data_IF_864538690048
#
_entry.id   IF_864538690048
#
_cell.length_a   1.000
_cell.length_b   1.000
_cell.length_c   1.000
_cell.angle_alpha   90.00
_cell.angle_beta   90.00
_cell.angle_gamma   90.00
#
_symmetry.space_group_name_H-M   'P 1'
#
loop_
_entity.id
_entity.type
_entity.pdbx_description
1 polymer ?
#
# COMPACT_ATOMS: atom_id res chain seq x y z
N UNK A 1 -24.55 -28.20 -11.18
CA UNK A 1 -23.04 -28.21 -12.04
C UNK A 1 -22.01 -27.79 -11.11
N UNK A 2 -21.09 -28.79 -11.20
CA UNK A 2 -19.96 -29.42 -10.16
C UNK A 2 -19.17 -28.32 -10.63
N UNK A 3 -18.23 -27.68 -9.67
CA UNK A 3 -16.90 -27.33 -9.51
C UNK A 3 -16.23 -27.69 -8.27
N UNK A 4 -15.10 -28.15 -8.55
CA UNK A 4 -14.56 -28.68 -7.48
C UNK A 4 -13.46 -27.25 -6.63
N UNK A 5 -13.98 -27.87 -5.45
CA UNK A 5 -13.09 -26.97 -4.49
C UNK A 5 -12.02 -28.47 -4.38
N UNK A 6 -10.84 -28.16 -4.95
CA UNK A 6 -9.40 -28.69 -4.69
C UNK A 6 -9.04 -28.41 -2.69
N UNK A 7 -9.63 -29.24 -2.22
CA UNK A 7 -9.44 -29.14 -1.05
C UNK A 7 -7.91 -29.68 -0.47
N UNK A 8 -7.32 -28.26 -0.02
CA UNK A 8 -5.67 -28.82 0.34
C UNK A 8 -5.95 -29.26 1.98
N UNK A 9 -6.01 -30.56 1.97
CA UNK A 9 -5.51 -30.87 3.48
C UNK A 9 -5.14 -30.07 4.14
N UNK A 10 -5.72 -29.07 5.15
CA UNK A 10 -4.56 -28.45 6.06
C UNK A 10 -4.54 -29.26 7.50
N UNK A 11 -2.89 -29.15 7.79
CA UNK A 11 -3.00 -30.44 8.62
C UNK A 11 -3.19 -29.91 10.40
N UNK A 12 -3.48 -30.64 10.86
CA UNK A 12 -4.14 -30.40 12.24
C UNK A 12 -3.26 -29.44 13.65
N UNK A 13 -4.14 -28.02 13.77
CA UNK A 13 -3.01 -27.56 14.93
C UNK A 13 -3.05 -27.47 16.37
N UNK A 14 -2.17 -28.21 16.56
CA UNK A 14 -1.60 -28.35 18.25
C UNK A 14 -1.12 -26.70 18.92
N UNK A 15 -1.08 -26.63 20.14
CA UNK A 15 -0.66 -25.29 20.61
C UNK A 15 0.12 -25.62 21.27
N UNK A 16 1.27 -24.74 21.88
CA UNK A 16 2.45 -23.58 20.74
C UNK A 16 3.73 -23.84 21.64
N UNK A 17 4.55 -24.38 20.33
CA UNK A 17 6.18 -24.70 20.94
C UNK A 17 7.17 -24.37 19.48
N UNK A 18 8.45 -24.12 19.46
CA UNK A 18 8.65 -23.77 18.59
C UNK A 18 8.08 -23.56 17.46
N UNK A 19 8.80 -22.78 16.30
CA UNK A 19 8.77 -22.36 14.89
C UNK A 19 8.85 -23.28 14.04
N UNK A 20 7.52 -24.01 13.68
CA UNK A 20 7.57 -24.69 12.27
C UNK A 20 8.20 -23.62 11.03
N UNK A 21 8.28 -24.46 10.36
CA UNK A 21 8.17 -23.70 9.03
C UNK A 21 6.82 -23.16 8.40
N UNK A 22 6.62 -22.21 8.54
CA UNK A 22 5.14 -21.82 7.94
C UNK A 22 4.94 -22.16 6.80
N UNK A 23 4.09 -23.12 6.19
CA UNK A 23 3.76 -23.69 4.54
C UNK A 23 4.37 -22.45 3.63
N UNK A 24 5.22 -22.94 2.91
CA UNK A 24 6.24 -21.65 1.93
C UNK A 24 4.78 -21.43 0.98
N UNK A 25 3.64 -20.40 1.63
CA UNK A 25 2.43 -20.06 0.45
C UNK A 25 3.09 -19.13 -1.05
N UNK A 26 3.36 -19.61 -2.03
CA UNK A 26 3.61 -18.68 -3.18
C UNK A 26 2.89 -17.45 -3.46
N UNK A 27 1.43 -17.94 -3.55
CA UNK A 27 0.42 -16.80 -3.29
C UNK A 27 -1.06 -17.33 -3.33
N UNK A 28 -1.81 -16.30 -2.93
CA UNK A 28 -3.68 -16.23 -2.82
C UNK A 28 -4.31 -15.53 -4.01
N UNK A 29 -5.46 -16.10 -4.08
CA UNK A 29 -6.25 -15.33 -5.33
C UNK A 29 -7.35 -15.02 -4.29
N UNK A 30 -7.31 -13.60 -3.77
CA UNK A 30 -8.35 -13.33 -2.83
C UNK A 30 -9.47 -12.24 -3.63
N UNK A 31 -10.93 -12.86 -3.81
CA UNK A 31 -11.94 -12.23 -3.74
C UNK A 31 -12.16 -11.11 -2.72
N UNK A 32 -12.99 -10.30 -3.46
CA UNK A 32 -13.59 -9.45 -1.95
C UNK A 32 -15.26 -9.30 -2.43
N UNK A 33 -15.95 -9.59 -1.07
CA UNK A 33 -17.54 -9.77 -1.31
C UNK A 33 -18.15 -8.77 -0.73
N UNK A 34 -17.53 -7.93 -0.37
CA UNK A 34 -18.25 -6.61 0.49
C UNK A 34 -17.28 -5.13 -0.04
N UNK A 35 -17.97 -4.15 0.34
CA UNK A 35 -17.56 -2.72 -0.24
C UNK A 35 -17.67 -2.37 -1.68
N UNK A 36 -16.53 -1.06 -1.88
CA UNK A 36 -16.17 -0.68 -3.12
C UNK A 36 -15.74 -1.61 -4.12
N UNK A 37 -14.79 -2.68 -3.86
CA UNK A 37 -14.38 -3.28 -4.55
C UNK A 37 -15.15 -4.76 -4.82
N UNK A 38 -16.50 -4.76 -4.50
CA UNK A 38 -17.66 -5.88 -4.51
C UNK A 38 -17.41 -6.98 -5.98
N UNK A 39 -16.98 -8.28 -6.17
CA UNK A 39 -16.71 -9.14 -7.02
C UNK A 39 -15.13 -8.95 -7.68
N UNK A 40 -14.46 -8.12 -7.38
CA UNK A 40 -12.95 -7.80 -7.43
C UNK A 40 -12.15 -9.28 -7.00
N UNK A 41 -11.81 -9.93 -7.79
CA UNK A 41 -10.43 -10.54 -7.78
C UNK A 41 -8.93 -10.06 -7.71
N UNK A 42 -8.09 -10.83 -6.63
CA UNK A 42 -6.67 -10.08 -6.80
C UNK A 42 -5.56 -11.25 -6.36
N UNK A 43 -4.89 -11.41 -7.01
CA UNK A 43 -3.89 -12.24 -7.41
C UNK A 43 -2.79 -11.74 -6.00
N UNK A 44 -2.56 -11.89 -4.80
CA UNK A 44 -1.30 -11.39 -4.00
C UNK A 44 -0.18 -12.51 -3.64
N UNK A 45 0.94 -12.20 -4.10
CA UNK A 45 2.38 -13.30 -4.19
C UNK A 45 3.02 -12.29 -2.79
N UNK A 46 3.39 -13.94 -2.53
CA UNK A 46 4.41 -13.77 -1.19
C UNK A 46 5.49 -12.37 -1.19
N UNK A 47 6.33 -12.16 -0.64
CA UNK A 47 6.89 -11.49 -0.69
C UNK A 47 8.44 -11.62 0.87
N UNK A 48 9.39 -12.69 0.01
CA UNK A 48 10.17 -13.37 1.17
C UNK A 48 11.05 -12.33 1.27
N UNK A 49 11.57 -11.65 0.90
CA UNK A 49 12.97 -10.73 1.21
C UNK A 49 12.41 -9.77 2.31
N UNK A 50 11.03 -9.19 2.47
CA UNK A 50 10.49 -9.03 3.72
C UNK A 50 9.37 -9.53 4.34
N UNK A 51 9.76 -10.30 4.59
CA UNK A 51 8.52 -11.25 5.71
C UNK A 51 7.70 -10.50 6.52
N UNK A 52 8.01 -9.78 7.22
CA UNK A 52 7.20 -8.44 7.85
C UNK A 52 6.36 -7.94 7.22
N UNK A 53 6.86 -7.73 6.41
CA UNK A 53 6.00 -6.83 5.09
C UNK A 53 5.19 -7.31 3.95
N UNK A 54 4.86 -8.81 4.39
CA UNK A 54 4.75 -9.65 3.29
C UNK A 54 3.01 -9.75 3.70
N UNK A 55 2.38 -9.31 2.63
CA UNK A 55 0.69 -9.04 2.70
C UNK A 55 0.25 -10.61 2.63
N UNK A 56 0.71 -11.56 1.67
CA UNK A 56 0.32 -12.70 1.67
C UNK A 56 0.26 -13.68 3.59
N UNK A 57 1.29 -13.23 3.82
CA UNK A 57 1.71 -13.85 5.45
C UNK A 57 0.19 -13.18 6.07
N UNK A 58 0.25 -11.55 6.10
CA UNK A 58 -0.83 -10.76 6.88
C UNK A 58 -2.02 -11.46 6.39
N UNK A 59 -2.10 -11.81 5.13
CA UNK A 59 -4.04 -12.49 5.05
C UNK A 59 -4.15 -14.11 5.56
N UNK A 60 -3.08 -14.66 5.44
CA UNK A 60 -3.34 -15.79 6.60
C UNK A 60 -3.60 -15.99 7.90
N UNK A 61 -2.58 -15.19 8.22
CA UNK A 61 -2.56 -14.93 9.84
C UNK A 61 -3.89 -14.67 9.86
N UNK A 62 -4.97 -13.56 9.40
CA UNK A 62 -6.11 -13.29 9.43
C UNK A 62 -7.13 -14.80 9.16
N UNK A 63 -6.78 -15.10 7.95
CA UNK A 63 -7.75 -16.60 8.07
C UNK A 63 -7.61 -17.57 8.80
N UNK A 64 -6.20 -17.63 9.28
CA UNK A 64 -5.97 -18.51 10.15
C UNK A 64 -6.83 -18.09 11.76
N UNK A 65 -6.36 -16.80 11.98
CA UNK A 65 -7.09 -16.28 13.23
C UNK A 65 -8.53 -16.37 13.28
N UNK A 66 -9.44 -16.08 12.19
CA UNK A 66 -10.69 -16.48 11.56
C UNK A 66 -10.89 -17.93 11.98
N UNK A 67 -10.31 -19.06 11.71
CA UNK A 67 -10.51 -20.78 11.52
C UNK A 67 -10.57 -20.57 13.13
N UNK A 68 -9.54 -20.00 14.13
CA UNK A 68 -9.84 -20.26 14.99
C UNK A 68 -10.63 -19.74 16.11
N UNK A 69 -11.37 -18.64 15.81
CA UNK A 69 -12.34 -17.68 16.68
C UNK A 69 -14.02 -18.19 15.64
N UNK A 70 -13.92 -18.54 14.71
CA UNK A 70 -15.05 -18.05 14.09
C UNK A 70 -15.41 -19.96 13.50
N UNK A 71 -14.59 -20.06 12.61
CA UNK A 71 -14.73 -21.50 11.82
C UNK A 71 -14.88 -20.88 10.50
N UNK A 72 -13.99 -22.37 9.57
CA UNK A 72 -14.05 -21.74 8.19
C UNK A 72 -15.57 -22.17 7.28
N UNK A 73 -16.45 -23.17 8.36
CA UNK A 73 -17.54 -23.42 7.41
C UNK A 73 -18.81 -21.90 8.09
N UNK A 74 -18.23 -20.79 8.11
CA UNK A 74 -19.06 -19.98 8.21
C UNK A 74 -18.31 -18.68 7.18
N UNK A 75 -19.13 -18.55 5.99
CA UNK A 75 -19.25 -17.90 4.94
C UNK A 75 -20.24 -16.46 5.13
N UNK A 76 -20.65 -16.25 5.99
CA UNK A 76 -21.89 -15.01 6.38
C UNK A 76 -20.76 -14.43 7.07
N UNK A 77 -19.78 -14.73 8.01
CA UNK A 77 -19.19 -13.55 9.27
C UNK A 77 -18.12 -12.65 7.97
N UNK A 78 -17.73 -11.90 8.38
CA UNK A 78 -16.38 -11.14 7.75
C UNK A 78 -15.02 -11.73 8.51
N UNK A 79 -14.29 -12.06 7.71
CA UNK A 79 -12.86 -12.25 7.90
C UNK A 79 -12.54 -11.40 9.31
N UNK A 80 -12.26 -10.49 9.49
CA UNK A 80 -11.70 -9.14 10.48
C UNK A 80 -12.21 -9.37 11.84
N UNK A 81 -12.25 -10.64 12.21
CA UNK A 81 -12.99 -11.07 13.69
C UNK A 81 -11.56 -11.02 14.78
N UNK A 82 -11.54 -10.26 15.93
CA UNK A 82 -10.81 -10.82 16.81
C UNK A 82 -11.46 -11.18 17.59
N UNK A 83 -10.58 -11.76 19.03
CA UNK A 83 -10.96 -12.38 20.38
C UNK A 83 -10.93 -11.20 21.24
N UNK A 84 -11.77 -10.72 22.34
CA UNK A 84 -11.64 -9.55 23.37
C UNK A 84 -10.88 -10.51 24.61
N UNK A 85 -10.57 -9.96 25.64
CA UNK A 85 -10.44 -10.21 26.97
C UNK A 85 -10.94 -11.53 27.53
N UNK A 86 -12.33 -11.24 27.71
CA UNK A 86 -13.20 -12.52 28.15
C UNK A 86 -13.90 -13.02 27.39
N UNK A 87 -13.43 -13.35 26.36
CA UNK A 87 -13.43 -14.52 25.12
C UNK A 87 -14.74 -13.79 23.79
N UNK A 88 -15.30 -12.61 24.11
CA UNK A 88 -16.15 -11.97 23.30
C UNK A 88 -15.69 -11.73 21.88
N UNK A 89 -15.93 -11.68 20.87
CA UNK A 89 -15.87 -11.67 19.48
C UNK A 89 -16.32 -10.19 19.02
N UNK A 90 -15.11 -9.64 18.22
CA UNK A 90 -15.40 -8.36 18.18
C UNK A 90 -14.75 -8.70 16.49
N UNK A 91 -15.24 -7.27 15.63
CA UNK A 91 -15.04 -6.90 14.16
C UNK A 91 -14.17 -5.43 14.36
N UNK A 92 -12.98 -6.45 13.15
CA UNK A 92 -12.26 -4.51 13.30
C UNK A 92 -12.88 -3.59 12.06
N UNK A 93 -13.77 -2.48 12.64
CA UNK A 93 -14.21 -1.72 12.34
C UNK A 93 -13.19 -0.30 11.62
N UNK A 94 -13.80 0.53 11.38
CA UNK A 94 -12.84 1.99 10.59
C UNK A 94 -12.36 2.62 11.64
N UNK A 95 -13.46 2.50 12.72
CA UNK A 95 -13.17 3.29 14.33
C UNK A 95 -12.16 2.68 15.08
N UNK A 96 -12.03 1.32 15.14
CA UNK A 96 -10.53 1.20 15.65
C UNK A 96 -9.32 1.11 14.57
N UNK A 97 -9.65 0.99 13.64
CA UNK A 97 -8.24 0.82 12.57
C UNK A 97 -8.08 2.49 13.26
N UNK A 98 -8.54 3.39 12.48
CA UNK A 98 -8.53 4.82 12.71
C UNK A 98 -7.72 5.29 14.47
N UNK A 99 -8.36 4.92 15.27
CA UNK A 99 -7.90 5.14 17.04
C UNK A 99 -6.67 4.08 17.03
N UNK A 100 -6.41 3.15 16.54
CA UNK A 100 -5.02 2.42 16.44
C UNK A 100 -3.89 3.15 15.61
N UNK A 101 -4.26 3.66 14.60
CA UNK A 101 -2.97 4.43 13.75
C UNK A 101 -2.60 5.66 14.21
N UNK A 102 -3.77 6.48 14.84
CA UNK A 102 -3.62 7.28 15.14
C UNK A 102 -2.52 7.45 16.44
N UNK A 103 -2.80 6.18 17.72
CA UNK A 103 -1.64 5.65 18.56
C UNK A 103 -0.75 5.63 18.12
N UNK A 104 -0.59 4.83 16.85
CA UNK A 104 1.18 4.59 16.36
C UNK A 104 1.58 6.25 16.39
N UNK A 105 0.87 6.74 14.90
CA UNK A 105 1.65 7.91 14.57
C UNK A 105 2.11 8.51 16.42
N UNK A 106 0.60 8.98 17.01
CA UNK A 106 1.30 9.83 17.97
C UNK A 106 2.55 9.26 19.03
N UNK A 107 2.69 8.07 18.64
CA UNK A 107 3.87 6.78 19.50
C UNK A 107 5.60 7.29 18.54
N UNK A 108 4.94 7.26 16.78
CA UNK A 108 5.91 7.41 16.11
C UNK A 108 6.83 8.87 16.11
N UNK A 109 5.79 9.41 16.12
CA UNK A 109 5.99 10.61 15.40
C UNK A 109 6.16 11.74 17.06
N UNK A 110 6.34 11.14 18.01
CA UNK A 110 6.50 11.67 19.65
C UNK A 110 5.55 13.04 19.70
N UNK A 111 4.25 12.98 19.18
CA UNK A 111 3.06 14.31 19.12
C UNK A 111 2.58 14.22 21.00
N UNK A 112 3.01 15.28 21.07
CA UNK A 112 3.01 15.57 23.05
C UNK A 112 1.83 16.42 23.06
N UNK A 113 1.64 17.71 21.96
CA UNK A 113 1.48 18.98 22.01
C UNK A 113 -0.29 18.76 21.89
N UNK A 114 -0.89 19.31 22.32
CA UNK A 114 -2.81 19.22 22.20
C UNK A 114 -2.83 20.00 21.19
N UNK A 115 -2.61 21.19 21.09
CA UNK A 115 -2.48 22.14 19.69
C UNK A 115 -2.28 21.14 18.66
N UNK A 116 -1.40 20.67 18.09
CA UNK A 116 -1.32 19.43 17.21
C UNK A 116 -2.12 18.50 17.36
N UNK A 117 -2.06 18.00 17.93
CA UNK A 117 -3.36 17.02 18.50
C UNK A 117 -4.78 17.22 17.67
N UNK A 118 -5.33 18.49 18.04
CA UNK A 118 -6.54 19.25 17.38
C UNK A 118 -6.10 19.26 16.06
N UNK A 119 -5.16 19.47 15.52
CA UNK A 119 -4.80 19.68 13.76
C UNK A 119 -4.96 18.20 13.02
N UNK A 120 -4.41 17.42 14.08
CA UNK A 120 -4.11 16.03 13.78
C UNK A 120 -5.63 15.83 13.54
N UNK A 121 -6.40 15.83 14.82
CA UNK A 121 -7.79 14.94 14.88
C UNK A 121 -8.42 15.75 13.79
N UNK A 122 -8.74 16.74 13.47
CA UNK A 122 -9.18 17.39 12.26
C UNK A 122 -8.68 16.84 11.03
N UNK A 123 -7.47 16.44 10.53
CA UNK A 123 -7.26 15.57 9.49
C UNK A 123 -7.98 14.27 9.91
N UNK A 124 -7.80 13.71 10.68
CA UNK A 124 -8.47 12.07 10.85
C UNK A 124 -9.80 12.21 11.20
N UNK A 125 -10.53 13.67 10.71
CA UNK A 125 -12.07 13.44 11.46
C UNK A 125 -12.89 14.22 9.94
N UNK A 126 -12.26 14.62 8.68
CA UNK A 126 -12.34 14.39 7.27
C UNK A 126 -12.21 13.05 7.03
N UNK A 127 -12.04 12.47 7.55
CA UNK A 127 -11.57 10.76 7.46
C UNK A 127 -12.77 9.60 7.80
N UNK A 128 -14.26 10.15 7.51
CA UNK A 128 -15.48 9.27 7.72
C UNK A 128 -14.60 8.50 6.23
N UNK A 129 -14.29 8.40 5.43
CA UNK A 129 -13.26 7.52 4.51
C UNK A 129 -12.13 6.87 4.82
N UNK A 130 -12.36 6.77 6.46
CA UNK A 130 -11.19 6.87 7.28
C UNK A 130 -9.99 5.26 7.24
N UNK A 131 -8.89 5.84 7.80
CA UNK A 131 -7.42 5.08 7.81
C UNK A 131 -7.11 4.65 6.13
N UNK A 132 -8.21 3.55 5.39
CA UNK A 132 -7.76 2.96 4.06
C UNK A 132 -6.86 4.36 3.51
N UNK A 133 -7.40 5.55 3.06
CA UNK A 133 -7.42 6.63 2.91
C UNK A 133 -5.88 7.17 3.19
N UNK A 134 -5.76 7.19 4.30
CA UNK A 134 -4.13 7.40 4.41
C UNK A 134 -3.15 6.27 3.73
N UNK A 135 -3.30 5.19 4.72
CA UNK A 135 -2.56 3.91 4.08
C UNK A 135 -2.23 4.03 2.47
N UNK A 136 -3.51 4.19 1.88
CA UNK A 136 -3.69 4.23 0.52
C UNK A 136 -3.05 5.55 -0.23
N UNK A 137 -2.76 6.71 0.43
CA UNK A 137 -2.11 8.03 -0.22
C UNK A 137 -0.87 7.60 0.20
N UNK A 138 -0.15 7.25 1.12
CA UNK A 138 1.05 6.57 1.41
C UNK A 138 1.91 6.07 0.75
N UNK A 139 0.99 5.08 0.57
CA UNK A 139 1.30 3.80 -0.28
C UNK A 139 1.63 4.69 -1.87
N UNK A 140 0.77 5.02 -1.73
CA UNK A 140 0.91 6.18 -3.26
C UNK A 140 1.96 7.02 -3.74
N UNK A 141 1.72 7.61 -2.36
CA UNK A 141 3.62 8.47 -2.48
C UNK A 141 4.66 7.89 -2.56
N UNK A 142 4.84 6.21 -1.62
CA UNK A 142 5.98 5.79 -1.34
C UNK A 142 6.20 4.81 -2.83
N UNK A 143 5.11 4.62 -3.31
CA UNK A 143 5.10 4.03 -5.04
C UNK A 143 5.58 4.75 -5.94
N UNK A 144 5.28 6.00 -6.09
CA UNK A 144 5.53 6.73 -7.09
C UNK A 144 6.56 7.17 -7.09
N UNK A 145 7.35 7.68 -5.60
CA UNK A 145 8.72 7.63 -5.77
C UNK A 145 9.78 6.71 -5.90
N UNK A 146 9.36 5.30 -5.52
CA UNK A 146 10.00 4.50 -6.75
C UNK A 146 10.11 4.40 -7.74
N UNK A 147 9.74 5.11 -8.66
CA UNK A 147 9.57 5.34 -10.08
C UNK A 147 8.06 4.12 -10.87
N UNK A 148 7.43 3.75 -10.17
CA UNK A 148 6.14 3.03 -10.58
C UNK A 148 5.09 3.88 -10.93
N UNK A 149 4.58 3.78 -12.41
CA UNK A 149 3.80 4.45 -13.03
C UNK A 149 2.51 4.46 -12.04
N UNK A 150 1.94 5.99 -12.37
CA UNK A 150 0.44 6.61 -11.95
C UNK A 150 -0.44 5.20 -12.71
N UNK A 151 -0.66 4.52 -13.37
CA UNK A 151 -1.73 4.11 -14.15
C UNK A 151 -0.92 2.26 -13.07
N UNK A 152 -0.17 1.93 -13.51
CA UNK A 152 0.32 0.87 -12.31
C UNK A 152 0.09 0.98 -10.38
N UNK A 153 0.45 1.84 -10.22
CA UNK A 153 -0.65 2.67 -8.75
C UNK A 153 -1.72 2.67 -8.50
N UNK A 154 -2.39 2.94 -9.71
CA UNK A 154 -3.98 2.75 -9.62
C UNK A 154 -4.73 1.46 -9.55
N UNK A 155 -3.86 0.56 -10.52
CA UNK A 155 -4.28 -0.80 -10.55
C UNK A 155 -3.70 -1.25 -9.32
N UNK A 156 -2.32 -1.13 -8.62
CA UNK A 156 -2.06 -1.95 -7.20
C UNK A 156 -3.17 -1.67 -5.74
N UNK A 157 -3.49 0.14 -5.84
CA UNK A 157 -4.32 0.70 -4.93
C UNK A 157 -5.58 0.65 -4.99
N UNK A 158 -6.39 -0.08 -6.15
CA UNK A 158 -7.80 -0.39 -6.68
C UNK A 158 -8.28 1.17 -6.41
N UNK A 159 -7.53 1.82 -7.30
CA UNK A 159 -8.22 3.44 -7.07
C UNK A 159 -9.42 3.57 -8.69
N UNK A 160 -10.27 4.16 -8.09
CA UNK A 160 -11.16 4.27 -9.81
C UNK A 160 -10.79 5.14 -10.31
N UNK A 161 -10.71 6.97 -9.62
CA UNK A 161 -10.44 7.56 -10.37
C UNK A 161 -8.74 8.12 -10.11
N UNK A 162 -8.48 9.28 -10.81
CA UNK A 162 -7.30 9.84 -10.74
C UNK A 162 -7.15 10.82 -9.28
N UNK A 163 -8.06 10.45 -8.18
CA UNK A 163 -7.94 11.56 -7.47
C UNK A 163 -6.85 11.24 -6.17
N UNK A 164 -5.64 10.27 -6.54
CA UNK A 164 -4.50 10.28 -5.70
C UNK A 164 -3.46 10.74 -6.21
N UNK A 165 -3.40 11.52 -7.75
CA UNK A 165 -2.77 12.58 -7.74
C UNK A 165 -2.60 13.61 -6.86
N UNK A 166 -3.84 14.17 -6.24
CA UNK A 166 -3.86 15.20 -5.38
C UNK A 166 -2.86 14.77 -3.72
N UNK A 167 -2.65 13.33 -4.08
CA UNK A 167 -1.19 13.06 -2.34
C UNK A 167 -0.08 13.45 -2.87
N UNK A 168 -0.16 12.88 -4.53
CA UNK A 168 1.75 13.18 -5.32
C UNK A 168 1.83 14.63 -5.59
N UNK A 169 1.20 15.57 -5.29
CA UNK A 169 1.05 17.04 -5.44
C UNK A 169 2.41 17.72 -4.44
N UNK A 170 2.58 17.22 -3.41
CA UNK A 170 3.68 18.00 -2.93
C UNK A 170 4.90 16.64 -2.06
N UNK A 171 5.37 16.38 -3.30
CA UNK A 171 6.38 15.30 -2.71
C UNK A 171 8.12 16.08 -3.61
N UNK A 172 8.32 15.89 -2.82
CA UNK A 172 9.93 16.55 -3.00
C UNK A 172 10.38 15.63 -4.18
N UNK A 173 10.28 14.37 -4.23
CA UNK A 173 10.67 13.48 -5.55
C UNK A 173 10.08 14.60 -7.01
N UNK A 174 8.99 14.82 -6.91
CA UNK A 174 8.90 15.23 -8.17
C UNK A 174 9.61 16.78 -8.58
N UNK A 175 9.55 17.66 -7.38
CA UNK A 175 10.56 18.85 -7.92
C UNK A 175 12.10 18.65 -8.57
N UNK A 176 12.50 17.58 -7.72
CA UNK A 176 13.86 16.99 -8.37
C UNK A 176 13.91 16.30 -9.55
N UNK A 177 13.27 15.61 -9.89
CA UNK A 177 12.17 15.00 -11.37
C UNK A 177 12.39 16.43 -12.07
N UNK A 178 11.57 16.86 -11.89
CA UNK A 178 11.63 18.50 -12.57
C UNK A 178 12.88 19.26 -12.64
N UNK A 179 13.67 19.39 -11.54
CA UNK A 179 14.73 19.87 -11.85
C UNK A 179 16.00 19.40 -12.88
N UNK A 180 16.09 17.77 -12.10
CA UNK A 180 17.03 17.14 -13.33
C UNK A 180 16.44 17.31 -14.71
N UNK A 181 14.99 17.39 -15.01
CA UNK A 181 14.37 17.15 -16.30
C UNK A 181 15.14 19.02 -17.11
N UNK A 182 14.89 20.03 -16.09
CA UNK A 182 15.23 21.67 -16.75
C UNK A 182 16.52 21.44 -16.72
N UNK A 183 17.29 20.57 -15.87
CA UNK A 183 18.71 20.70 -16.29
C UNK A 183 19.48 20.35 -17.63
N UNK A 184 18.93 18.67 -17.77
CA UNK A 184 18.98 18.47 -19.23
C UNK A 184 18.97 19.04 -20.34
N UNK A 185 17.94 19.45 -20.49
CA UNK A 185 17.67 20.28 -21.81
C UNK A 185 18.17 21.54 -21.32
N UNK A 186 18.53 22.31 -20.36
CA UNK A 186 19.47 23.31 -20.78
C UNK A 186 21.14 22.99 -20.99
N UNK A 187 21.51 21.53 -20.57
CA UNK A 187 22.81 20.78 -21.37
C UNK A 187 22.87 20.31 -22.71
N UNK A 188 21.62 20.30 -23.13
CA UNK A 188 21.85 19.80 -24.17
C UNK A 188 21.71 20.51 -25.58
N UNK A 189 20.90 22.14 -24.72
CA UNK A 189 20.85 23.28 -25.53
C UNK A 189 22.38 24.44 -25.93
N UNK A 190 23.07 23.56 -24.76
CA UNK A 190 24.27 24.74 -24.53
C UNK A 190 25.43 23.52 -25.53
N UNK A 191 25.01 22.22 -25.31
CA UNK A 191 26.08 21.00 -26.18
C UNK A 191 25.58 21.88 -28.09
N UNK A 192 24.48 21.93 -28.23
CA UNK A 192 23.83 22.74 -29.86
C UNK A 192 24.92 23.85 -30.09
N UNK A 193 24.89 25.10 -29.05
CA UNK A 193 25.11 26.22 -29.27
C UNK A 193 26.66 26.04 -29.45
N UNK A 194 27.33 25.39 -28.82
CA UNK A 194 28.69 25.54 -28.66
C UNK A 194 28.84 24.23 -30.15
N UNK A 195 28.57 23.34 -30.80
CA UNK A 195 28.71 22.73 -31.37
C UNK A 195 28.71 23.93 -32.64
N UNK A 196 27.17 24.72 -32.82
CA UNK A 196 27.00 25.37 -33.95
C UNK A 196 27.98 26.52 -33.72
N UNK A 197 28.66 27.44 -32.62
CA UNK A 197 29.90 28.01 -32.71
C UNK A 197 31.16 27.40 -33.23
N UNK A 198 31.33 26.10 -33.11
CA UNK A 198 32.57 25.48 -33.25
C UNK A 198 32.61 25.32 -34.88
N UNK A 199 31.61 25.42 -35.43
CA UNK A 199 31.16 24.46 -36.95
C UNK A 199 31.30 26.44 -37.98
N UNK A 200 30.81 27.69 -37.16
CA UNK A 200 30.78 28.70 -37.88
C UNK A 200 32.38 28.99 -37.71
N UNK A 201 33.39 28.39 -36.72
CA UNK A 201 34.99 29.11 -36.91
C UNK A 201 35.56 28.23 -38.10
N UNK A 202 35.18 27.19 -38.44
CA UNK A 202 35.95 26.21 -39.44
C UNK A 202 35.87 26.31 -40.75
N UNK A 203 34.53 27.67 -40.79
CA UNK A 203 34.65 28.08 -42.48
C UNK A 203 35.62 28.99 -42.40
N UNK A 204 36.96 29.06 -43.41
CA UNK A 204 37.64 30.37 -43.56
C UNK A 204 36.84 31.10 -44.12
N UNK A 205 36.80 32.44 -43.90
CA UNK A 205 36.69 33.33 -45.27
C UNK A 205 37.64 32.90 -46.57
N UNK A 206 36.94 32.60 -47.51
CA UNK A 206 36.49 32.73 -48.44
C UNK A 206 36.56 34.20 -49.12
N UNK A 207 37.33 35.06 -49.56
CA UNK A 207 37.53 36.04 -50.42
C UNK A 207 38.36 35.69 -51.91
#
# INVERSE_FOLDING_TARGET
>A
MTSLIQQTQIPSVRPPGLLSPQPQISWYNVKFSWQKNHGEEKLLSSNPRNPSRDALRSLHNIVSRFARIVGLDKTDIPLAVYKGSFGEKFFIHSKVIASTLRTLAKKTYNLTDRNLQQHYKCTFHSLHAGASVILQAGAAVILHAAGINAIQIKFLLCWRSNSFFLYLRNVAHLSEQQNRAINQLASATQSEVTAARAASRLIPNIV
#
